data_IF_921139024403
#
_entry.id   IF_921139024403
#
_cell.length_a   1.000
_cell.length_b   1.000
_cell.length_c   1.000
_cell.angle_alpha   90.00
_cell.angle_beta   90.00
_cell.angle_gamma   90.00
#
_symmetry.space_group_name_H-M   'P 1'
#
loop_
_entity.id
_entity.type
_entity.pdbx_description
1 polymer ?
#
# COMPACT_ATOMS: atom_id res chain seq x y z
N UNK A 1 -17.68 -2.37 -23.86
CA UNK A 1 -16.80 -2.10 -25.08
C UNK A 1 -17.02 -1.17 -25.85
N UNK A 2 -17.08 0.18 -25.16
CA UNK A 2 -16.78 1.15 -26.65
C UNK A 2 -16.05 2.34 -25.45
N UNK A 3 -15.19 3.64 -25.35
CA UNK A 3 -14.81 4.56 -25.14
C UNK A 3 -15.14 5.48 -25.30
N UNK A 4 -14.97 6.63 -25.54
CA UNK A 4 -14.71 8.30 -26.17
C UNK A 4 -14.10 8.62 -25.70
N UNK A 5 -12.46 9.10 -26.16
CA UNK A 5 -11.86 10.06 -25.64
C UNK A 5 -11.82 11.63 -25.77
N UNK A 6 -12.59 12.22 -25.12
CA UNK A 6 -12.62 13.44 -25.84
C UNK A 6 -11.21 14.13 -24.71
N UNK A 7 -10.35 14.77 -26.15
CA UNK A 7 -9.11 15.22 -25.38
C UNK A 7 -9.54 16.69 -25.30
N UNK A 8 -9.15 17.46 -24.29
CA UNK A 8 -8.98 18.98 -24.07
C UNK A 8 -7.37 19.14 -23.69
N UNK A 9 -6.67 19.60 -24.04
CA UNK A 9 -4.86 20.17 -24.16
C UNK A 9 -4.49 19.80 -22.84
N UNK A 10 -2.93 19.19 -22.60
CA UNK A 10 -2.36 18.96 -21.59
C UNK A 10 -2.47 17.52 -21.50
N UNK A 11 -2.69 16.75 -21.74
CA UNK A 11 -2.29 15.05 -22.11
C UNK A 11 -2.44 14.54 -20.44
N UNK A 12 -3.84 14.89 -20.21
CA UNK A 12 -4.35 14.01 -19.40
C UNK A 12 -5.75 13.21 -20.11
N UNK A 13 -5.20 11.98 -20.43
CA UNK A 13 -6.47 11.01 -21.19
C UNK A 13 -7.61 11.06 -19.28
N UNK A 14 -8.52 11.68 -19.79
CA UNK A 14 -9.82 11.21 -19.15
C UNK A 14 -10.60 10.07 -19.87
N UNK A 15 -9.87 8.75 -18.95
CA UNK A 15 -10.78 7.54 -19.27
C UNK A 15 -11.76 7.20 -18.63
N UNK A 16 -13.68 7.44 -19.47
CA UNK A 16 -14.66 6.97 -18.48
C UNK A 16 -14.54 5.89 -18.49
N UNK A 17 -15.10 4.97 -17.50
CA UNK A 17 -15.25 3.60 -16.65
C UNK A 17 -16.87 3.74 -16.19
N UNK A 18 -17.93 3.19 -17.49
CA UNK A 18 -19.09 3.17 -16.47
C UNK A 18 -19.08 2.15 -16.19
N UNK A 19 -18.57 1.35 -14.87
CA UNK A 19 -19.48 0.07 -13.90
C UNK A 19 -20.98 0.41 -13.24
N UNK A 20 -21.92 -0.24 -14.23
CA UNK A 20 -23.19 0.22 -13.48
C UNK A 20 -23.45 -1.15 -13.01
N UNK A 21 -23.27 -1.13 -12.13
CA UNK A 21 -24.01 -1.88 -10.50
C UNK A 21 -24.05 -1.61 -9.60
N UNK A 22 -25.09 -0.77 -9.33
CA UNK A 22 -26.00 -0.30 -8.09
C UNK A 22 -25.24 1.27 -8.23
N UNK A 23 -25.95 2.56 -8.93
CA UNK A 23 -25.67 3.93 -8.74
C UNK A 23 -23.88 4.59 -8.24
N UNK A 24 -23.41 3.67 -8.72
CA UNK A 24 -21.76 4.23 -8.73
C UNK A 24 -21.40 4.56 -10.07
N UNK A 25 -21.22 5.02 -10.40
CA UNK A 25 -20.07 6.00 -11.75
C UNK A 25 -18.96 6.28 -11.45
N UNK A 26 -17.62 6.00 -12.06
CA UNK A 26 -16.04 5.83 -11.41
C UNK A 26 -15.61 6.98 -12.84
N UNK A 27 -14.92 7.84 -12.23
CA UNK A 27 -14.54 8.62 -14.00
C UNK A 27 -12.97 8.29 -12.89
N UNK A 28 -12.04 8.07 -14.41
CA UNK A 28 -10.06 7.73 -13.84
C UNK A 28 -10.03 8.68 -15.49
N UNK A 29 -8.77 9.27 -14.29
CA UNK A 29 -7.86 10.07 -14.87
C UNK A 29 -6.19 9.25 -15.45
N UNK A 30 -5.85 9.80 -16.27
CA UNK A 30 -4.49 8.94 -16.93
C UNK A 30 -3.35 10.27 -16.88
N UNK A 31 -2.25 9.97 -16.98
CA UNK A 31 -1.53 10.59 -17.55
C UNK A 31 -0.49 10.81 -18.84
N UNK A 32 0.02 10.79 -19.26
CA UNK A 32 0.69 10.56 -20.39
C UNK A 32 1.64 9.19 -21.12
N UNK A 33 1.88 9.33 -19.65
CA UNK A 33 2.24 7.45 -19.50
C UNK A 33 1.64 6.76 -18.66
N UNK A 34 0.19 6.29 -19.28
CA UNK A 34 -1.05 5.38 -18.68
C UNK A 34 -1.09 5.73 -17.46
N UNK A 35 -0.70 6.15 -16.39
CA UNK A 35 -0.49 6.07 -14.90
C UNK A 35 -1.83 6.78 -14.34
N UNK A 36 -2.57 6.13 -13.50
CA UNK A 36 -3.48 6.95 -12.74
C UNK A 36 -3.23 7.75 -11.92
N UNK A 37 -3.54 9.20 -12.40
CA UNK A 37 -3.69 10.25 -11.55
C UNK A 37 -4.77 11.05 -10.99
N UNK A 38 -6.05 10.42 -10.93
CA UNK A 38 -7.29 10.65 -9.72
C UNK A 38 -7.97 9.31 -10.56
N UNK A 39 -8.74 8.99 -9.69
CA UNK A 39 -10.30 8.71 -9.57
C UNK A 39 -11.37 9.23 -8.50
N UNK A 40 -12.75 9.46 -9.24
CA UNK A 40 -13.47 9.62 -8.69
C UNK A 40 -14.81 9.18 -8.93
N UNK A 41 -15.38 8.36 -7.03
CA UNK A 41 -16.75 7.84 -7.62
C UNK A 41 -18.11 8.53 -7.13
N UNK A 42 -18.92 8.74 -8.08
CA UNK A 42 -20.37 10.04 -7.94
C UNK A 42 -21.19 8.70 -7.26
N UNK A 43 -21.07 9.02 -5.83
CA UNK A 43 -22.66 8.82 -5.02
C UNK A 43 -21.96 9.47 -3.47
N UNK A 44 -23.02 9.75 -2.56
CA UNK A 44 -23.25 10.11 -1.55
C UNK A 44 -21.71 9.94 -0.72
N UNK A 45 -21.61 9.18 -1.00
CA UNK A 45 -20.37 8.94 0.07
C UNK A 45 -18.74 8.18 -1.22
N UNK A 46 -19.21 9.14 -2.07
CA UNK A 46 -17.88 9.08 -3.41
C UNK A 46 -16.78 9.23 -2.74
N UNK A 47 -15.44 7.82 -3.25
CA UNK A 47 -13.74 8.31 -2.78
C UNK A 47 -13.40 9.23 -3.68
N UNK A 48 -12.69 10.47 -3.84
CA UNK A 48 -11.81 11.20 -4.35
C UNK A 48 -10.15 10.56 -4.34
N UNK A 49 -9.84 10.28 -5.21
CA UNK A 49 -8.26 9.74 -4.92
C UNK A 49 -7.38 10.53 -5.94
N UNK A 50 -6.59 11.08 -5.36
CA UNK A 50 -5.04 11.65 -6.12
C UNK A 50 -4.22 11.24 -6.61
N UNK A 51 -3.42 10.60 -7.32
CA UNK A 51 -2.16 10.37 -6.88
C UNK A 51 -1.08 11.04 -7.73
N UNK A 52 0.55 11.09 -7.36
CA UNK A 52 1.32 11.85 -8.55
C UNK A 52 2.48 10.90 -8.10
N UNK A 53 2.83 10.99 -9.42
CA UNK A 53 4.49 9.89 -9.99
C UNK A 53 5.95 11.21 -9.45
N UNK A 54 7.14 10.02 -9.47
CA UNK A 54 8.29 10.98 -9.74
C UNK A 54 8.54 10.41 -11.31
N UNK A 55 9.37 10.96 -11.66
CA UNK A 55 10.38 10.52 -13.23
C UNK A 55 10.30 9.16 -13.53
N UNK A 56 11.06 8.12 -12.35
CA UNK A 56 10.71 6.77 -12.75
C UNK A 56 9.91 6.37 -12.39
N UNK A 57 8.33 6.99 -12.31
CA UNK A 57 7.34 6.21 -12.15
C UNK A 57 6.72 5.46 -10.59
N UNK A 58 7.62 5.70 -9.46
CA UNK A 58 7.01 5.57 -8.24
C UNK A 58 6.15 6.63 -7.95
N UNK A 59 5.14 6.16 -7.31
CA UNK A 59 4.11 6.88 -6.59
C UNK A 59 4.36 7.60 -5.49
N UNK A 60 4.93 9.10 -5.55
CA UNK A 60 5.09 9.90 -4.47
C UNK A 60 3.76 10.22 -3.25
N UNK A 61 2.83 10.50 -4.09
CA UNK A 61 1.72 11.53 -3.11
C UNK A 61 0.79 10.82 -3.90
N UNK A 62 -0.09 10.18 -2.34
CA UNK A 62 -1.83 10.09 -2.16
C UNK A 62 -2.18 10.90 -1.55
N UNK A 63 -3.52 11.53 -2.29
CA UNK A 63 -4.77 12.09 -1.60
C UNK A 63 -5.84 11.68 -1.64
N UNK A 64 -6.20 10.91 -0.66
CA UNK A 64 -7.77 10.47 -0.48
C UNK A 64 -8.68 10.88 0.02
N UNK A 65 -10.10 11.33 0.23
CA UNK A 65 -10.93 12.06 0.21
C UNK A 65 -12.16 10.93 0.38
N UNK A 66 -12.76 10.87 1.79
CA UNK A 66 -14.16 10.34 1.44
C UNK A 66 -15.20 11.31 2.62
N UNK A 67 -15.95 12.15 2.24
CA UNK A 67 -16.58 13.03 2.90
C UNK A 67 -15.79 14.03 3.35
N UNK A 68 -15.94 14.02 4.73
CA UNK A 68 -15.00 14.80 5.57
C UNK A 68 -13.60 14.26 6.01
N UNK A 69 -13.30 12.74 5.59
CA UNK A 69 -11.85 11.97 5.80
C UNK A 69 -11.33 12.60 5.18
N UNK A 70 -9.83 12.81 5.08
CA UNK A 70 -8.54 12.57 4.24
C UNK A 70 -7.57 12.38 4.57
N UNK A 71 -6.86 11.18 3.86
CA UNK A 71 -5.72 10.76 3.86
C UNK A 71 -4.97 11.59 3.02
N UNK A 72 -3.98 11.83 3.50
CA UNK A 72 -2.53 12.60 2.58
C UNK A 72 -1.50 10.97 3.33
N UNK A 73 -1.07 10.94 1.85
CA UNK A 73 0.37 10.25 1.63
C UNK A 73 1.35 10.80 0.93
N UNK A 74 3.16 10.32 1.54
CA UNK A 74 4.18 10.18 0.84
C UNK A 74 4.73 9.41 0.87
N UNK A 75 5.59 8.83 -0.34
CA UNK A 75 6.47 7.93 -0.36
C UNK A 75 7.70 8.28 -0.98
N UNK A 76 8.52 7.47 -0.01
CA UNK A 76 10.23 7.89 -0.64
C UNK A 76 10.70 6.34 -1.18
N UNK A 77 11.51 6.60 -2.28
CA UNK A 77 12.25 5.09 -2.79
C UNK A 77 13.82 5.26 -2.93
N UNK A 78 14.08 4.56 -2.97
CA UNK A 78 15.90 4.47 -3.30
C UNK A 78 16.34 4.05 -4.77
N UNK A 79 17.25 4.15 -4.70
CA UNK A 79 17.47 4.26 -6.29
C UNK A 79 17.11 3.25 -7.14
N UNK A 80 16.53 1.74 -6.46
CA UNK A 80 16.23 0.64 -7.22
C UNK A 80 14.58 0.61 -7.32
N UNK A 81 14.18 1.59 -7.12
CA UNK A 81 12.79 1.88 -6.98
C UNK A 81 11.94 1.16 -5.49
N UNK A 82 12.52 0.92 -4.71
CA UNK A 82 12.05 -0.02 -3.80
C UNK A 82 11.52 1.25 -2.46
N UNK A 83 10.27 1.27 -1.93
CA UNK A 83 9.92 2.42 -0.80
C UNK A 83 10.78 2.31 0.49
N UNK A 84 11.09 3.25 0.84
CA UNK A 84 12.12 3.44 2.09
C UNK A 84 11.73 4.11 2.72
N UNK A 85 10.45 5.07 2.36
CA UNK A 85 9.58 6.12 3.60
C UNK A 85 8.09 5.85 3.05
N UNK A 86 7.23 5.71 3.91
CA UNK A 86 5.98 6.17 4.02
C UNK A 86 5.63 6.97 4.85
N UNK A 87 4.55 8.57 4.92
CA UNK A 87 4.19 9.19 5.80
C UNK A 87 2.80 10.11 5.23
N UNK A 88 1.84 9.48 6.70
CA UNK A 88 0.82 9.36 6.68
C UNK A 88 0.16 10.45 7.97
N UNK A 89 0.71 11.86 7.24
CA UNK A 89 0.12 12.55 8.85
C UNK A 89 -1.73 12.41 9.32
N UNK A 90 -1.26 12.68 10.51
CA UNK A 90 -3.03 12.68 11.57
C UNK A 90 -3.09 11.19 11.65
N UNK A 91 -2.57 9.87 11.37
CA UNK A 91 -2.25 8.18 11.71
C UNK A 91 -1.96 8.10 13.02
N UNK A 92 -2.23 6.63 13.66
CA UNK A 92 -1.43 6.80 14.91
C UNK A 92 0.22 6.45 14.37
N UNK A 93 0.26 5.95 13.17
CA UNK A 93 1.71 5.78 13.09
C UNK A 93 1.87 6.63 11.40
N UNK A 94 2.54 8.01 11.66
CA UNK A 94 2.43 9.10 10.93
C UNK A 94 3.55 8.47 10.05
N UNK A 95 4.73 8.06 10.45
CA UNK A 95 5.79 7.45 9.28
C UNK A 95 6.44 6.26 9.52
N UNK A 96 6.57 5.67 8.25
CA UNK A 96 7.02 3.83 8.72
C UNK A 96 8.43 4.02 7.51
N UNK A 97 9.68 3.35 8.15
CA UNK A 97 10.79 3.64 7.48
C UNK A 97 11.06 1.85 6.92
N UNK A 98 11.28 1.78 6.03
CA UNK A 98 11.47 0.22 5.54
C UNK A 98 13.27 0.16 4.89
N UNK A 99 13.49 -0.75 5.82
CA UNK A 99 14.92 -1.59 5.55
C UNK A 99 14.84 -2.84 4.64
N UNK A 100 16.05 -3.19 4.41
CA UNK A 100 16.52 -4.05 2.90
C UNK A 100 17.54 -4.46 3.28
N UNK A 101 17.71 -5.82 3.35
CA UNK A 101 18.85 -6.40 3.21
C UNK A 101 18.90 -7.70 2.16
N UNK A 102 20.02 -7.41 1.97
CA UNK A 102 19.81 -8.64 0.61
C UNK A 102 19.02 -8.55 -0.81
N UNK A 103 18.36 -7.25 -0.88
CA UNK A 103 17.80 -7.34 -1.97
C UNK A 103 16.02 -7.18 -0.93
N UNK A 104 16.43 -7.75 -0.20
CA UNK A 104 14.11 -8.41 0.80
C UNK A 104 14.21 -7.04 1.69
N UNK A 105 12.84 -6.85 1.86
CA UNK A 105 12.12 -6.19 2.65
C UNK A 105 12.40 -6.79 4.20
N UNK A 106 13.32 -6.48 5.07
CA UNK A 106 13.59 -7.03 6.65
C UNK A 106 13.01 -6.30 8.06
N UNK A 107 12.83 -5.41 7.68
CA UNK A 107 12.54 -4.45 8.87
C UNK A 107 11.75 -3.25 8.22
N UNK A 108 10.66 -2.49 9.26
CA UNK A 108 9.86 -1.58 9.36
C UNK A 108 9.34 -1.22 10.50
N UNK A 109 9.98 0.04 11.03
CA UNK A 109 9.44 0.98 11.76
C UNK A 109 8.59 2.09 12.04
N UNK A 110 8.49 2.64 13.08
CA UNK A 110 7.36 3.48 13.10
C UNK A 110 8.34 5.10 13.11
N UNK A 111 7.68 6.40 13.34
CA UNK A 111 7.86 7.41 13.83
C UNK A 111 9.28 7.42 15.10
N UNK A 112 8.96 6.73 15.92
CA UNK A 112 9.78 6.50 17.31
C UNK A 112 10.58 5.03 17.22
N UNK A 113 11.16 4.97 16.04
CA UNK A 113 11.80 3.65 15.78
C UNK A 113 11.49 2.85 16.20
N UNK A 114 10.10 2.07 16.83
CA UNK A 114 9.36 1.62 17.31
C UNK A 114 9.12 -0.02 16.11
N UNK A 115 9.44 -1.02 16.19
CA UNK A 115 9.03 -1.68 15.25
C UNK A 115 7.46 -2.22 14.94
N UNK A 116 7.60 -1.96 13.71
CA UNK A 116 6.22 -2.09 13.02
C UNK A 116 6.08 -3.64 12.19
N UNK A 117 7.23 -3.91 11.53
CA UNK A 117 7.05 -5.68 11.13
C UNK A 117 8.92 -5.83 10.70
N UNK A 118 8.76 -7.03 11.02
CA UNK A 118 10.03 -7.57 10.96
C UNK A 118 9.81 -9.18 9.99
N UNK A 119 10.91 -9.25 9.05
CA UNK A 119 10.51 -10.12 8.06
C UNK A 119 11.99 -10.72 8.18
N UNK A 120 12.17 -12.52 7.82
CA UNK A 120 13.18 -13.68 7.50
C UNK A 120 12.68 -14.51 6.51
N UNK A 121 14.04 -14.34 5.24
CA UNK A 121 13.50 -15.50 4.51
C UNK A 121 14.05 -16.25 4.20
N UNK A 122 13.75 -17.11 3.07
CA UNK A 122 15.35 -18.62 2.86
C UNK A 122 15.92 -18.12 1.74
N UNK A 123 16.54 -18.88 1.29
CA UNK A 123 17.18 -17.91 -0.02
C UNK A 123 16.58 -18.54 -1.19
N UNK A 124 15.30 -18.91 -1.07
CA UNK A 124 14.54 -19.35 -1.80
C UNK A 124 13.41 -17.94 -2.32
N UNK A 125 13.67 -16.72 -1.17
CA UNK A 125 12.74 -15.71 -1.06
C UNK A 125 11.02 -16.20 -0.57
N UNK A 126 11.28 -17.55 -0.17
CA UNK A 126 9.55 -17.20 1.08
C UNK A 126 10.17 -17.01 2.83
N UNK A 127 8.91 -16.31 2.97
CA UNK A 127 8.89 -15.90 4.61
C UNK A 127 9.31 -17.15 5.53
N UNK A 128 9.65 -17.22 6.15
CA UNK A 128 10.11 -18.03 6.95
C UNK A 128 10.07 -17.14 8.72
N UNK A 129 9.77 -16.63 8.79
CA UNK A 129 9.45 -15.61 9.87
C UNK A 129 8.75 -14.02 9.74
N UNK A 130 7.84 -13.61 9.94
CA UNK A 130 6.75 -12.30 10.13
C UNK A 130 6.84 -12.11 11.50
N UNK A 131 7.29 -11.26 12.37
CA UNK A 131 6.60 -10.12 13.36
C UNK A 131 6.08 -8.50 13.11
N UNK A 132 4.93 -8.82 13.42
CA UNK A 132 3.68 -7.36 12.82
C UNK A 132 3.20 -6.79 14.00
N UNK A 133 3.32 -5.60 14.51
CA UNK A 133 2.05 -5.08 15.30
C UNK A 133 0.79 -4.78 14.60
N UNK A 134 0.19 -5.64 15.73
CA UNK A 134 -1.39 -5.88 15.77
C UNK A 134 -1.79 -4.36 15.84
N UNK A 135 -2.48 -3.53 14.65
CA UNK A 135 -3.36 -2.26 14.76
C UNK A 135 -4.27 -2.35 15.73
N UNK A 136 -4.86 -2.99 16.50
CA UNK A 136 -5.73 -2.83 17.05
C UNK A 136 -5.92 -3.54 18.40
N UNK A 137 -4.47 -3.66 19.35
CA UNK A 137 -4.54 -4.21 20.54
C UNK A 137 -3.49 -2.98 20.68
N UNK A 138 -3.84 -3.19 22.50
CA UNK A 138 -3.28 -1.63 23.32
C UNK A 138 -1.37 -2.04 22.67
N UNK A 139 -0.62 -1.16 23.24
CA UNK A 139 0.62 -0.86 22.48
C UNK A 139 1.43 -1.42 22.53
N UNK A 140 1.62 -3.02 22.64
CA UNK A 140 3.12 -3.90 23.04
C UNK A 140 2.57 -5.14 22.04
N UNK A 141 0.93 -5.45 21.64
CA UNK A 141 0.70 -6.51 20.87
C UNK A 141 1.18 -6.93 19.96
N UNK A 142 2.14 -7.93 19.76
CA UNK A 142 2.85 -8.19 18.30
C UNK A 142 2.56 -9.94 17.59
N UNK A 143 2.05 -9.58 16.59
CA UNK A 143 1.46 -10.83 16.20
C UNK A 143 2.79 -11.81 15.26
N UNK A 144 3.21 -12.72 16.13
CA UNK A 144 4.40 -13.17 15.04
C UNK A 144 4.06 -14.67 14.61
N UNK A 145 4.03 -14.51 13.43
CA UNK A 145 4.13 -16.28 12.44
C UNK A 145 5.46 -16.45 11.97
N UNK A 146 5.27 -17.97 12.02
CA UNK A 146 6.88 -18.55 12.10
C UNK A 146 6.06 -19.92 10.98
N UNK A 147 6.59 -19.36 10.10
CA UNK A 147 6.47 -20.45 9.03
C UNK A 147 7.20 -21.51 8.53
N UNK A 148 7.24 -22.76 9.46
CA UNK A 148 7.83 -24.31 8.94
C UNK A 148 7.89 -24.43 7.42
N UNK A 149 9.56 -23.94 6.50
CA UNK A 149 9.43 -24.49 5.52
C UNK A 149 10.36 -25.81 5.86
N UNK A 150 8.86 -26.99 5.81
CA UNK A 150 9.18 -28.49 5.48
C UNK A 150 10.59 -29.21 5.90
N UNK A 151 10.39 -29.84 7.03
CA UNK A 151 11.70 -30.60 7.24
C UNK A 151 11.07 -31.49 8.22
N UNK A 152 9.57 -32.14 8.40
CA UNK A 152 9.05 -33.15 9.00
C UNK A 152 7.75 -33.70 7.53
N UNK A 153 8.21 -34.39 7.34
CA UNK A 153 7.58 -34.94 5.99
C UNK A 153 5.38 -34.90 6.45
N UNK A 154 5.12 -33.80 5.65
CA UNK A 154 3.39 -33.87 6.05
C UNK A 154 3.19 -32.55 6.89
N UNK A 155 3.88 -31.85 7.40
CA UNK A 155 3.01 -30.93 8.15
C UNK A 155 2.91 -29.11 7.47
N UNK A 156 1.63 -28.98 7.10
CA UNK A 156 1.13 -28.10 6.73
C UNK A 156 0.41 -26.83 7.33
N UNK A 157 0.47 -27.40 8.70
CA UNK A 157 -0.66 -26.69 9.93
C UNK A 157 0.07 -25.40 10.40
N UNK A 158 0.19 -24.39 10.39
CA UNK A 158 0.16 -22.89 10.97
C UNK A 158 -0.40 -23.04 12.88
N UNK A 159 0.68 -23.42 13.45
CA UNK A 159 -0.01 -23.51 14.79
C UNK A 159 0.84 -21.76 15.40
N UNK A 160 -0.74 -21.31 15.38
CA UNK A 160 -0.88 -19.98 15.78
C UNK A 160 -0.66 -20.18 17.18
N UNK A 161 1.00 -19.43 17.97
CA UNK A 161 0.71 -19.40 19.15
C UNK A 161 -0.34 -18.65 19.38
N UNK A 162 -1.07 -18.81 20.52
CA UNK A 162 -2.15 -18.09 21.45
C UNK A 162 -1.55 -16.84 21.61
N UNK A 163 -1.88 -15.46 21.95
CA UNK A 163 -1.23 -14.21 22.78
C UNK A 163 -0.95 -14.97 23.96
N UNK A 164 0.19 -14.27 24.72
CA UNK A 164 0.95 -14.43 25.81
C UNK A 164 0.32 -13.50 26.12
#
# INVERSE_FOLDING_TARGET
MDGTVEGKSGKVNLVKYEYTTHDITEYRCYNGLNQLVSSTEDHAYGINNQYTYDKSGNLTDIRRTSGTWILKQKNSYDAYGRRVMCRQPGEKIERQEYIYTQGQLSYISDNNNQLVARYIYDPAGNVLYREEKTGNQPDNAVSRYVSYTKDIRNSTRSLHPGIV
#
